data_IF_944342862154
#
_entry.id   IF_944342862154
#
_cell.length_a   1.000
_cell.length_b   1.000
_cell.length_c   1.000
_cell.angle_alpha   90.00
_cell.angle_beta   90.00
_cell.angle_gamma   90.00
#
_symmetry.space_group_name_H-M   'P 1'
#
loop_
_entity.id
_entity.type
_entity.pdbx_description
1 polymer ?
#
# COMPACT_ATOMS: atom_id res chain seq x y z
N UNK A 1 31.53 22.14 -34.96
CA UNK A 1 31.07 21.07 -35.04
C UNK A 1 31.89 19.91 -33.49
N UNK A 2 33.15 20.04 -33.69
CA UNK A 2 33.19 18.60 -32.27
C UNK A 2 32.44 18.71 -30.79
N UNK A 3 32.62 20.15 -30.89
CA UNK A 3 32.31 19.97 -29.39
C UNK A 3 30.46 20.49 -29.33
N UNK A 4 29.62 20.37 -30.22
CA UNK A 4 28.18 20.70 -30.81
C UNK A 4 27.85 19.06 -30.30
N UNK A 5 28.97 17.90 -31.06
CA UNK A 5 28.58 16.49 -31.37
C UNK A 5 28.71 16.07 -30.01
N UNK A 6 30.06 16.61 -29.32
CA UNK A 6 29.98 15.78 -28.18
C UNK A 6 29.51 16.16 -26.86
N UNK A 7 28.69 17.51 -26.96
CA UNK A 7 27.36 18.13 -26.05
C UNK A 7 26.57 17.11 -25.95
N UNK A 8 25.94 17.38 -27.48
CA UNK A 8 24.58 16.40 -27.82
C UNK A 8 24.91 14.74 -27.72
N UNK A 9 26.64 14.23 -27.77
CA UNK A 9 26.40 13.01 -27.42
C UNK A 9 26.33 12.96 -25.71
N UNK A 10 26.91 13.72 -25.38
CA UNK A 10 27.02 13.47 -23.21
C UNK A 10 25.17 13.77 -23.09
N UNK A 11 24.68 14.30 -23.51
CA UNK A 11 23.42 15.12 -23.27
C UNK A 11 22.31 13.61 -23.42
N UNK A 12 22.26 12.83 -24.76
CA UNK A 12 21.99 11.74 -25.28
C UNK A 12 22.10 10.57 -24.32
N UNK A 13 23.86 10.08 -23.69
CA UNK A 13 23.85 9.37 -22.71
C UNK A 13 23.62 9.67 -21.35
N UNK A 14 23.92 10.54 -21.14
CA UNK A 14 22.61 11.29 -20.21
C UNK A 14 21.56 11.26 -19.24
N UNK A 15 20.75 11.44 -20.36
CA UNK A 15 19.05 11.09 -20.43
C UNK A 15 18.90 9.77 -20.23
N UNK A 16 19.31 8.76 -21.32
CA UNK A 16 19.10 7.53 -21.30
C UNK A 16 19.59 6.78 -20.22
N UNK A 17 20.82 7.43 -19.24
CA UNK A 17 21.36 6.99 -17.50
C UNK A 17 20.55 7.18 -16.96
N UNK A 18 19.80 8.32 -16.34
CA UNK A 18 18.93 8.96 -16.22
C UNK A 18 17.51 8.27 -15.75
N UNK A 19 17.16 7.91 -17.09
CA UNK A 19 16.03 7.17 -17.62
C UNK A 19 15.94 5.29 -16.64
N UNK A 20 17.16 4.98 -16.95
CA UNK A 20 17.52 3.80 -16.51
C UNK A 20 17.43 3.95 -14.64
N UNK A 21 17.98 4.65 -14.59
CA UNK A 21 17.85 4.87 -12.80
C UNK A 21 16.14 5.13 -12.38
N UNK A 22 15.95 6.13 -12.74
CA UNK A 22 14.95 6.67 -12.33
C UNK A 22 13.82 5.38 -12.64
N UNK A 23 13.97 4.30 -13.43
CA UNK A 23 12.77 3.50 -13.45
C UNK A 23 13.49 2.09 -12.68
N UNK A 24 15.02 1.72 -12.09
CA UNK A 24 14.96 1.11 -11.06
C UNK A 24 14.47 1.32 -10.28
N UNK A 25 14.45 2.54 -10.01
CA UNK A 25 14.19 3.20 -8.69
C UNK A 25 12.41 2.52 -8.44
N UNK A 26 11.84 3.38 -9.02
CA UNK A 26 10.41 2.87 -9.34
C UNK A 26 9.88 1.87 -9.39
N UNK A 27 10.56 0.13 -9.76
CA UNK A 27 10.54 -0.95 -9.50
C UNK A 27 10.68 -1.27 -8.39
N UNK A 28 11.91 -0.73 -8.00
CA UNK A 28 11.93 -1.04 -6.11
C UNK A 28 10.14 -1.13 -5.17
N UNK A 29 10.08 0.18 -5.39
CA UNK A 29 8.65 0.31 -4.53
C UNK A 29 7.48 -0.41 -5.16
N UNK A 30 7.96 -0.32 -6.67
CA UNK A 30 6.35 -0.80 -7.62
C UNK A 30 5.27 -1.87 -6.45
N UNK A 31 5.85 -2.93 -5.95
CA UNK A 31 5.26 -3.91 -5.03
C UNK A 31 4.31 -3.30 -3.68
N UNK A 32 5.45 -2.56 -2.76
CA UNK A 32 4.90 -1.79 -1.62
C UNK A 32 3.38 -0.61 -2.17
N UNK A 33 3.59 0.40 -3.36
CA UNK A 33 3.04 0.99 -3.59
C UNK A 33 1.40 0.09 -4.42
N UNK A 34 1.66 -0.92 -5.13
CA UNK A 34 0.97 -1.73 -5.63
C UNK A 34 -0.12 -1.99 -4.88
N UNK A 35 0.52 -2.67 -3.04
CA UNK A 35 -0.17 -3.66 -2.20
C UNK A 35 -0.89 -2.40 -1.17
N UNK A 36 -0.59 -1.29 -1.54
CA UNK A 36 -1.34 -0.01 -0.68
C UNK A 36 -2.46 0.56 -1.15
N UNK A 37 -2.43 0.27 -2.92
CA UNK A 37 -3.22 0.71 -3.74
C UNK A 37 -4.58 -0.07 -3.36
N UNK A 38 -4.22 -1.50 -3.54
CA UNK A 38 -5.15 -2.45 -3.58
C UNK A 38 -5.97 -2.50 -2.06
N UNK A 39 -5.34 -2.52 -1.19
CA UNK A 39 -5.41 -2.33 0.10
C UNK A 39 -6.80 -0.97 0.68
N UNK A 40 -6.21 -0.06 -0.16
CA UNK A 40 -7.04 1.14 -0.32
C UNK A 40 -8.19 0.95 -0.92
N UNK A 41 -8.34 0.50 -2.00
CA UNK A 41 -9.35 0.29 -3.03
C UNK A 41 -10.87 -0.55 -2.16
N UNK A 42 -9.83 -1.91 -1.07
CA UNK A 42 -10.89 -3.03 -0.76
C UNK A 42 -11.88 -2.45 0.51
N UNK A 43 -10.98 -1.34 1.30
CA UNK A 43 -11.02 -0.31 2.26
C UNK A 43 -12.56 0.47 1.84
N UNK A 44 -12.17 0.94 0.69
CA UNK A 44 -13.10 1.99 0.14
C UNK A 44 -14.15 0.98 -0.44
N UNK A 45 -14.19 -0.01 -0.90
CA UNK A 45 -15.44 -0.75 -1.17
C UNK A 45 -16.53 -0.83 -0.12
N UNK A 46 -15.48 -1.16 1.00
CA UNK A 46 -15.79 -2.25 2.22
C UNK A 46 -16.50 -0.88 2.79
N UNK A 47 -16.27 0.47 3.06
CA UNK A 47 -16.89 1.66 3.35
C UNK A 47 -18.27 2.22 2.64
N UNK A 48 -18.19 1.87 1.52
CA UNK A 48 -19.67 2.21 0.54
C UNK A 48 -20.13 1.13 0.78
N UNK A 49 -20.28 -0.12 0.42
CA UNK A 49 -21.00 -1.01 0.92
C UNK A 49 -21.49 -1.00 2.84
N UNK A 50 -20.91 -0.24 3.81
CA UNK A 50 -21.23 0.00 5.16
C UNK A 50 -22.50 0.70 5.01
N UNK A 51 -22.10 1.83 4.35
CA UNK A 51 -23.08 3.04 4.06
C UNK A 51 -24.42 2.25 3.30
N UNK A 52 -24.35 1.55 2.40
CA UNK A 52 -25.30 1.02 1.54
C UNK A 52 -26.47 0.21 2.67
N UNK A 53 -25.14 -0.54 3.83
CA UNK A 53 -25.66 -1.68 4.50
C UNK A 53 -25.69 -2.67 3.79
N UNK A 54 -24.94 -2.79 3.28
CA UNK A 54 -24.82 -4.28 2.47
C UNK A 54 -23.45 -5.16 2.80
N UNK A 55 -24.17 -6.30 3.34
CA UNK A 55 -22.85 -7.06 3.93
C UNK A 55 -23.01 -8.88 3.16
N UNK A 56 -22.79 -8.66 2.06
CA UNK A 56 -23.17 -9.80 0.79
C UNK A 56 -21.45 -10.48 0.72
N UNK A 57 -21.56 -11.51 0.14
CA UNK A 57 -20.50 -12.41 -0.08
C UNK A 57 -19.55 -11.16 -1.11
N UNK A 58 -19.69 -10.60 -1.59
CA UNK A 58 -18.55 -9.45 -2.22
C UNK A 58 -17.98 -8.77 -1.46
N UNK A 59 -18.79 -8.09 0.05
CA UNK A 59 -18.00 -7.39 1.16
C UNK A 59 -17.00 -8.40 1.73
N UNK A 60 -17.76 -9.30 2.31
CA UNK A 60 -16.80 -10.48 2.52
C UNK A 60 -16.06 -10.58 2.15
N UNK A 61 -15.42 -10.99 0.58
CA UNK A 61 -14.42 -11.57 -0.10
C UNK A 61 -13.62 -10.64 -0.08
N UNK A 62 -14.09 -9.26 -0.56
CA UNK A 62 -13.17 -7.94 0.29
C UNK A 62 -12.46 -7.55 1.37
N UNK A 63 -12.95 -8.06 2.46
CA UNK A 63 -12.58 -8.03 3.77
C UNK A 63 -11.85 -9.03 4.12
N UNK A 64 -11.96 -10.16 3.54
CA UNK A 64 -10.45 -11.47 3.54
C UNK A 64 -9.52 -11.25 2.79
N UNK A 65 -10.04 -10.03 0.92
CA UNK A 65 -8.86 -10.19 0.61
C UNK A 65 -7.53 -9.22 1.34
N UNK A 66 -8.42 -8.14 1.65
CA UNK A 66 -7.78 -7.13 3.26
C UNK A 66 -7.29 -7.35 3.88
N UNK A 67 -7.79 -8.15 4.90
CA UNK A 67 -6.56 -9.07 5.90
C UNK A 67 -5.51 -10.09 4.98
N UNK A 68 -5.89 -10.79 3.98
CA UNK A 68 -4.20 -11.33 3.24
C UNK A 68 -3.42 -10.52 2.93
N UNK A 69 -3.93 -9.04 2.28
CA UNK A 69 -2.90 -8.19 2.19
C UNK A 69 -2.12 -7.37 3.18
N UNK A 70 -2.86 -7.42 4.16
CA UNK A 70 -2.42 -6.51 5.72
C UNK A 70 -1.55 -7.91 6.17
N UNK A 71 -1.09 -8.61 6.08
CA UNK A 71 -0.41 -10.01 6.74
C UNK A 71 0.61 -9.74 5.25
N UNK A 72 0.75 -8.86 4.10
CA UNK A 72 2.10 -8.71 3.51
C UNK A 72 2.82 -7.90 3.37
N UNK A 73 2.22 -6.65 4.23
CA UNK A 73 2.51 -5.41 4.35
C UNK A 73 4.46 -5.34 4.93
N UNK A 74 4.75 -5.89 6.23
CA UNK A 74 6.08 -5.93 6.15
C UNK A 74 7.26 -6.51 5.07
N UNK A 75 6.70 -7.77 4.53
CA UNK A 75 7.80 -8.73 3.47
C UNK A 75 7.21 -6.90 2.21
N UNK A 76 6.65 -6.80 1.66
CA UNK A 76 6.15 -5.84 1.26
C UNK A 76 7.45 -4.87 0.75
N UNK A 77 7.53 -4.00 2.27
CA UNK A 77 8.06 -3.01 2.73
C UNK A 77 9.99 -3.03 3.19
N UNK A 78 9.91 -4.12 3.85
CA UNK A 78 11.24 -4.66 4.26
C UNK A 78 11.96 -6.03 3.33
N UNK A 79 10.99 -6.32 2.33
CA UNK A 79 11.53 -7.70 1.49
C UNK A 79 12.10 -8.62 2.63
N UNK A 80 13.40 -9.23 2.12
CA UNK A 80 13.60 -10.23 3.04
C UNK A 80 14.41 -9.69 4.64
N UNK A 81 14.72 -7.97 4.87
CA UNK A 81 15.11 -7.59 5.98
C UNK A 81 14.46 -7.70 7.01
N UNK A 82 14.69 -7.75 8.63
CA UNK A 82 13.47 -7.55 9.00
C UNK A 82 12.97 -6.03 9.30
N UNK A 83 11.71 -5.76 9.55
CA UNK A 83 11.09 -4.33 10.29
C UNK A 83 11.44 -4.05 11.82
N UNK A 84 11.74 -2.74 11.15
CA UNK A 84 12.07 -1.73 12.66
C UNK A 84 10.99 -2.39 13.81
N UNK A 85 11.43 -1.98 14.95
CA UNK A 85 9.81 -2.48 15.85
C UNK A 85 8.90 -1.69 16.13
N UNK A 86 8.91 -0.30 15.94
CA UNK A 86 7.73 0.36 15.62
C UNK A 86 7.00 0.39 14.60
N UNK A 87 7.81 -0.01 12.64
CA UNK A 87 6.84 -0.51 11.86
C UNK A 87 6.09 -1.92 12.23
N UNK A 88 6.63 -2.96 12.79
CA UNK A 88 6.08 -4.20 13.00
C UNK A 88 4.84 -4.11 13.98
N UNK A 89 4.77 -3.10 15.09
CA UNK A 89 4.05 -3.07 15.97
C UNK A 89 2.75 -1.88 15.19
N UNK A 90 3.03 -1.15 14.39
CA UNK A 90 1.53 -0.62 13.16
C UNK A 90 1.26 -1.63 12.28
N UNK A 91 1.84 -2.61 11.95
CA UNK A 91 1.60 -3.85 10.40
C UNK A 91 0.68 -4.96 11.86
N UNK A 92 1.16 -5.06 12.68
CA UNK A 92 0.55 -5.75 14.01
C UNK A 92 -1.14 -5.56 14.47
N UNK A 93 -0.70 -4.17 15.09
CA UNK A 93 -2.10 -3.37 15.34
C UNK A 93 -3.37 -3.31 14.00
N UNK A 94 -2.97 -3.06 13.08
CA UNK A 94 -3.88 -2.85 11.81
C UNK A 94 -4.14 -4.52 11.66
N UNK A 95 -3.58 -5.33 11.58
CA UNK A 95 -4.00 -6.51 11.30
C UNK A 95 -4.92 -7.52 12.63
N UNK A 96 -4.52 -6.68 13.62
CA UNK A 96 -5.66 -6.80 15.06
C UNK A 96 -6.80 -5.98 15.16
N UNK A 97 -6.62 -4.64 14.23
CA UNK A 97 -7.90 -3.69 14.11
C UNK A 97 -9.35 -4.59 13.14
N UNK A 98 -8.71 -5.04 12.58
CA UNK A 98 -9.49 -5.70 10.92
C UNK A 98 -10.50 -6.54 11.63
N UNK A 99 -11.97 -6.46 11.35
CA UNK A 99 -12.84 -7.27 11.87
C UNK A 99 -13.08 -8.94 11.64
N UNK A 100 -13.13 -9.63 12.15
CA UNK A 100 -13.06 -11.08 12.38
C UNK A 100 -14.23 -11.76 11.30
N UNK A 101 -15.12 -10.94 11.39
CA UNK A 101 -16.35 -11.09 10.26
C UNK A 101 -17.17 -9.84 10.34
N UNK A 102 -17.99 -9.94 8.93
CA UNK A 102 -19.09 -8.73 8.57
C UNK A 102 -20.17 -9.13 9.62
N UNK A 103 -19.86 -8.15 10.42
CA UNK A 103 -21.53 -7.66 10.74
C UNK A 103 -21.75 -6.03 10.17
N UNK A 104 -22.69 -5.88 9.44
CA UNK A 104 -23.50 -4.76 9.09
C UNK A 104 -23.76 -3.86 9.96
N UNK A 105 -24.07 -4.23 11.68
CA UNK A 105 -24.40 -2.88 12.45
C UNK A 105 -23.26 -2.34 12.34
N UNK A 106 -22.21 -2.61 12.71
CA UNK A 106 -21.05 -1.97 13.46
C UNK A 106 -19.83 -2.08 12.57
N UNK A 107 -19.88 -2.24 10.84
CA UNK A 107 -19.06 -2.35 9.92
C UNK A 107 -18.74 -1.06 10.40
N UNK A 108 -19.53 0.33 10.10
CA UNK A 108 -19.04 1.61 9.53
C UNK A 108 -17.77 1.47 10.89
N UNK A 109 -18.49 1.75 12.20
CA UNK A 109 -17.27 1.40 13.41
C UNK A 109 -16.13 1.34 13.05
N UNK A 110 -15.94 -0.35 13.24
CA UNK A 110 -15.20 -0.91 12.50
C UNK A 110 -14.10 -0.45 11.64
N UNK A 111 -14.43 -0.16 10.41
CA UNK A 111 -13.82 0.27 9.26
C UNK A 111 -13.00 1.53 9.77
N UNK A 112 -13.82 2.34 10.46
CA UNK A 112 -13.04 3.67 10.97
C UNK A 112 -11.82 3.44 11.57
N UNK A 113 -12.02 2.27 12.72
CA UNK A 113 -10.73 2.20 13.63
C UNK A 113 -9.70 1.78 12.77
N UNK A 114 -9.99 1.15 11.65
CA UNK A 114 -9.12 0.02 10.55
C UNK A 114 -8.23 1.33 9.88
N UNK A 115 -9.41 2.73 9.43
CA UNK A 115 -8.78 3.71 8.48
C UNK A 115 -7.56 4.67 9.99
N UNK A 116 -7.54 4.57 10.97
CA UNK A 116 -7.38 5.20 12.06
C UNK A 116 -6.05 4.38 12.36
N UNK A 117 -6.06 3.14 12.31
CA UNK A 117 -4.67 2.04 12.12
C UNK A 117 -3.96 2.38 11.25
N UNK A 118 -4.57 2.29 9.38
CA UNK A 118 -3.79 3.08 8.72
C UNK A 118 -3.15 3.92 8.45
N UNK A 119 -3.91 5.57 9.21
CA UNK A 119 -2.94 6.49 9.16
C UNK A 119 -2.05 6.56 10.63
N UNK A 120 -1.97 5.98 11.27
CA UNK A 120 -0.78 5.92 12.49
C UNK A 120 0.19 5.82 12.12
N UNK A 121 0.07 4.23 11.25
CA UNK A 121 1.41 3.86 10.48
C UNK A 121 2.07 5.36 9.22
N UNK A 122 1.02 5.72 8.78
CA UNK A 122 1.32 6.41 7.14
C UNK A 122 1.75 7.85 7.57
N UNK A 123 1.74 8.28 9.22
CA UNK A 123 2.16 9.65 10.02
C UNK A 123 3.31 9.48 10.16
N UNK A 124 4.16 8.28 10.08
CA UNK A 124 5.62 8.34 10.48
C UNK A 124 6.65 7.69 9.43
N UNK A 125 5.61 6.63 8.34
CA UNK A 125 6.69 6.23 7.66
C UNK A 125 6.13 6.39 5.70
N UNK A 126 4.91 7.82 5.39
CA UNK A 126 4.58 8.20 4.38
C UNK A 126 5.13 10.12 4.16
#
# INVERSE_FOLDING_TARGET
>A
MRLVILFALGLAVGAVATANIVSALRQHDAYPRGLMNVMQHDLGALRTDARAQRCDAEATASLEQLRGLSGSIETAVYGDDPPDPPFAEYARRLRATLPATLDCKDLAQGLEKVGAACDACHREYR
#
